data_IF_847139685914
#
_entry.id   IF_847139685914
#
_cell.length_a   1.000
_cell.length_b   1.000
_cell.length_c   1.000
_cell.angle_alpha   90.00
_cell.angle_beta   90.00
_cell.angle_gamma   90.00
#
_symmetry.space_group_name_H-M   'P 1'
#
loop_
_entity.id
_entity.type
_entity.pdbx_description
1 polymer ?
#
# COMPACT_ATOMS: atom_id res chain seq x y z
N UNK A 1 -1.51 -10.75 -37.22
CA UNK A 1 -0.45 -10.64 -35.93
C UNK A 1 -1.23 -11.48 -34.69
N UNK A 2 -1.63 -12.66 -34.30
CA UNK A 2 -1.94 -12.98 -33.23
C UNK A 2 -1.35 -13.12 -32.26
N UNK A 3 -2.08 -13.21 -30.96
CA UNK A 3 -1.48 -13.89 -29.70
C UNK A 3 -0.51 -12.73 -28.86
N UNK A 4 -1.28 -12.12 -27.87
CA UNK A 4 -0.90 -12.35 -26.47
C UNK A 4 -2.07 -12.04 -25.46
N UNK A 5 -3.54 -12.89 -25.68
CA UNK A 5 -4.52 -12.68 -24.40
C UNK A 5 -3.83 -13.94 -23.59
N UNK A 6 -3.32 -13.74 -22.95
CA UNK A 6 -2.80 -14.33 -21.58
C UNK A 6 -4.56 -14.00 -20.69
N UNK A 7 -5.35 -14.48 -21.38
CA UNK A 7 -6.42 -14.80 -20.90
C UNK A 7 -6.50 -15.98 -19.92
N UNK A 8 -5.82 -15.42 -18.97
CA UNK A 8 -6.56 -16.76 -17.41
C UNK A 8 -7.44 -16.31 -16.73
N UNK A 9 -8.73 -17.37 -17.63
CA UNK A 9 -9.67 -17.71 -17.63
C UNK A 9 -10.01 -18.81 -16.25
N UNK A 10 -9.29 -18.20 -15.12
CA UNK A 10 -9.77 -19.08 -13.66
C UNK A 10 -9.59 -18.02 -12.36
N UNK A 11 -9.81 -18.41 -11.13
CA UNK A 11 -9.76 -17.49 -9.82
C UNK A 11 -8.11 -17.38 -10.06
N UNK A 12 -7.41 -16.19 -9.66
CA UNK A 12 -5.79 -16.12 -9.06
C UNK A 12 -5.66 -17.10 -8.03
N UNK A 13 -4.61 -18.02 -8.50
CA UNK A 13 -4.03 -18.95 -7.51
C UNK A 13 -3.00 -17.71 -6.74
N UNK A 14 -3.16 -18.21 -4.89
CA UNK A 14 -2.57 -17.97 -4.05
C UNK A 14 -0.54 -18.15 -4.84
N UNK A 15 -0.20 -18.70 -5.43
CA UNK A 15 1.28 -18.03 -6.12
C UNK A 15 1.62 -17.37 -7.11
N UNK A 16 0.36 -16.77 -8.11
CA UNK A 16 0.23 -15.59 -8.94
C UNK A 16 0.33 -14.37 -8.13
N UNK A 17 -0.48 -14.66 -6.63
CA UNK A 17 -0.89 -13.63 -6.22
C UNK A 17 0.14 -13.14 -5.52
N UNK A 18 1.10 -14.54 -4.85
CA UNK A 18 2.64 -14.02 -4.69
C UNK A 18 3.74 -13.05 -5.76
N UNK A 19 3.82 -13.76 -6.58
CA UNK A 19 4.30 -13.05 -7.80
C UNK A 19 3.97 -11.42 -8.01
N UNK A 20 3.00 -11.11 -7.97
CA UNK A 20 2.62 -9.78 -7.87
C UNK A 20 2.59 -9.62 -6.97
N UNK A 21 2.61 -9.80 -5.86
CA UNK A 21 3.06 -8.89 -4.48
C UNK A 21 4.65 -8.30 -4.37
N UNK A 22 4.96 -9.87 -5.00
CA UNK A 22 7.14 -9.54 -4.84
C UNK A 22 7.31 -8.00 -5.88
N UNK A 23 6.63 -8.34 -7.08
CA UNK A 23 7.06 -7.40 -8.20
C UNK A 23 6.72 -5.86 -7.48
N UNK A 24 5.90 -5.69 -7.13
CA UNK A 24 4.62 -4.62 -6.46
C UNK A 24 5.77 -4.24 -5.22
N UNK A 25 6.29 -4.74 -4.55
CA UNK A 25 7.52 -4.98 -3.21
C UNK A 25 8.37 -4.05 -4.08
N UNK A 26 9.23 -5.39 -4.99
CA UNK A 26 10.45 -4.56 -5.69
C UNK A 26 10.41 -3.22 -5.94
N UNK A 27 8.82 -2.43 -6.84
CA UNK A 27 9.02 -1.66 -7.60
C UNK A 27 8.88 -0.44 -6.44
N UNK A 28 8.01 -0.59 -5.43
CA UNK A 28 8.29 0.23 -4.19
C UNK A 28 9.89 0.39 -3.45
N UNK A 29 10.50 -0.70 -2.98
CA UNK A 29 11.70 -0.51 -2.90
C UNK A 29 12.70 0.50 -4.24
N UNK A 30 12.49 0.16 -4.85
CA UNK A 30 13.12 0.72 -5.87
C UNK A 30 13.06 2.22 -6.17
N UNK A 31 11.83 3.35 -6.29
CA UNK A 31 11.02 3.86 -6.13
C UNK A 31 11.87 5.05 -4.51
N UNK A 32 11.30 4.13 -3.50
CA UNK A 32 11.99 4.87 -2.46
C UNK A 32 13.47 5.29 -2.16
N UNK A 33 14.11 4.14 -3.28
CA UNK A 33 15.55 4.34 -3.49
C UNK A 33 16.54 5.49 -4.32
N UNK A 34 15.42 5.63 -5.10
CA UNK A 34 15.74 6.90 -6.12
C UNK A 34 15.31 8.00 -5.93
N UNK A 35 14.69 8.17 -4.83
CA UNK A 35 14.08 9.60 -4.23
C UNK A 35 15.21 10.13 -3.28
N UNK A 36 15.30 11.47 -3.59
CA UNK A 36 16.20 12.46 -2.96
C UNK A 36 15.48 12.36 -1.41
N UNK A 37 16.19 12.76 0.12
CA UNK A 37 15.63 12.30 1.06
C UNK A 37 14.66 13.90 1.17
N UNK A 38 13.65 13.22 1.52
CA UNK A 38 12.81 14.64 1.59
C UNK A 38 13.12 15.89 2.38
N UNK A 39 13.42 16.80 1.97
CA UNK A 39 13.92 18.48 2.75
C UNK A 39 13.10 19.08 3.81
N UNK A 40 12.07 18.10 4.27
CA UNK A 40 11.41 18.43 5.76
C UNK A 40 11.11 17.74 6.19
N UNK A 41 12.22 17.71 7.48
CA UNK A 41 11.81 17.13 8.65
C UNK A 41 10.29 16.46 9.14
N UNK A 42 9.42 17.51 8.81
CA UNK A 42 8.03 17.76 9.12
C UNK A 42 7.57 16.37 8.39
N UNK A 43 7.34 15.94 7.34
CA UNK A 43 6.43 14.60 6.65
C UNK A 43 7.22 13.37 7.21
N UNK A 44 5.74 12.94 6.96
CA UNK A 44 5.84 11.09 7.52
C UNK A 44 6.40 10.33 6.34
N UNK A 45 7.38 9.84 6.52
CA UNK A 45 8.34 9.08 5.52
C UNK A 45 7.34 8.10 4.69
N UNK A 46 7.79 7.95 3.19
CA UNK A 46 7.29 7.01 2.33
C UNK A 46 7.85 5.89 2.99
N UNK A 47 7.34 4.76 3.13
CA UNK A 47 7.47 2.84 3.27
C UNK A 47 6.28 2.23 2.99
N UNK A 48 7.34 1.17 2.58
CA UNK A 48 6.52 -0.40 2.67
C UNK A 48 6.08 -0.95 3.90
N UNK A 49 4.86 -0.98 3.60
CA UNK A 49 4.21 -1.93 4.88
C UNK A 49 3.64 -3.12 4.89
N UNK A 50 3.95 -4.09 3.90
CA UNK A 50 3.89 -5.57 3.39
C UNK A 50 2.77 -5.62 2.09
N UNK A 51 2.09 -4.53 1.92
CA UNK A 51 0.77 -4.30 1.07
C UNK A 51 1.01 -3.49 0.18
N UNK A 52 0.99 -2.04 0.99
CA UNK A 52 0.72 -1.15 0.04
C UNK A 52 2.41 -0.19 0.42
N UNK A 53 2.66 1.05 -0.77
CA UNK A 53 4.01 1.85 -0.57
C UNK A 53 3.67 2.80 -0.53
N UNK A 54 3.10 3.11 0.89
CA UNK A 54 2.56 4.52 1.18
C UNK A 54 3.43 5.46 0.64
N UNK A 55 3.05 6.83 0.60
CA UNK A 55 3.47 8.33 -0.21
C UNK A 55 3.72 9.16 1.55
N UNK A 56 4.45 10.26 0.63
CA UNK A 56 4.37 10.96 2.47
C UNK A 56 2.78 11.20 3.12
N UNK A 57 3.41 11.41 4.27
CA UNK A 57 1.84 12.18 5.05
C UNK A 57 2.09 13.36 5.38
N UNK A 58 1.53 14.29 5.49
CA UNK A 58 1.27 15.85 6.12
C UNK A 58 1.01 15.82 7.79
N UNK A 59 1.90 16.28 8.46
CA UNK A 59 1.70 16.11 9.56
C UNK A 59 -0.15 16.47 10.24
N UNK A 60 -0.27 15.91 11.07
CA UNK A 60 -1.43 16.00 11.69
C UNK A 60 -2.73 15.83 11.29
N UNK A 61 -2.63 14.69 9.79
CA UNK A 61 -3.43 14.67 8.64
C UNK A 61 -3.14 13.08 8.76
N UNK A 62 -4.38 12.47 7.99
CA UNK A 62 -4.92 11.31 6.88
C UNK A 62 -4.57 11.06 6.16
N UNK A 63 -3.48 10.22 5.95
CA UNK A 63 -3.38 10.18 4.00
C UNK A 63 -4.18 9.14 3.87
N UNK A 64 -4.75 9.14 2.53
CA UNK A 64 -5.82 7.77 2.25
C UNK A 64 -4.93 7.51 0.69
N UNK A 65 -5.10 6.42 0.18
CA UNK A 65 -4.57 5.90 -1.11
C UNK A 65 -6.08 4.87 -0.86
N UNK A 66 -5.79 4.59 -2.42
CA UNK A 66 -7.19 3.73 -2.96
C UNK A 66 -6.53 2.36 -2.27
N UNK A 67 -7.60 1.36 -1.88
CA UNK A 67 -7.51 0.09 -2.07
C UNK A 67 -6.65 -0.61 -3.62
N UNK A 68 -5.55 -1.37 -2.77
CA UNK A 68 -5.01 -2.53 -3.98
C UNK A 68 -5.88 -3.00 -4.98
N UNK A 69 -5.53 -2.62 -6.09
CA UNK A 69 -5.71 -3.60 -7.30
C UNK A 69 -5.53 -5.07 -7.58
N UNK A 70 -4.66 -4.85 -7.46
CA UNK A 70 -3.91 -6.30 -7.44
C UNK A 70 -3.41 -7.36 -6.42
N UNK A 71 -4.94 -7.09 -5.47
CA UNK A 71 -5.40 -8.05 -4.09
C UNK A 71 -6.56 -8.50 -4.88
N UNK A 72 -6.44 -9.59 -5.07
CA UNK A 72 -7.31 -10.27 -5.81
C UNK A 72 -8.90 -9.97 -4.93
N UNK A 73 -8.98 -10.38 -3.84
CA UNK A 73 -10.37 -10.31 -3.03
C UNK A 73 -10.65 -8.88 -2.45
N UNK A 74 -9.79 -7.90 -2.58
CA UNK A 74 -10.17 -6.13 -2.02
C UNK A 74 -11.41 -5.62 -2.92
N UNK A 75 -11.89 -5.01 -1.76
CA UNK A 75 -13.00 -3.63 -2.54
C UNK A 75 -12.26 -2.59 -2.91
N UNK A 76 -12.11 -2.61 -4.32
CA UNK A 76 -11.16 -2.04 -5.36
C UNK A 76 -12.12 -0.25 -5.06
N UNK A 77 -13.13 -0.25 -4.93
CA UNK A 77 -13.77 1.15 -4.33
C UNK A 77 -12.98 2.19 -3.06
N UNK A 78 -13.10 0.94 -2.34
CA UNK A 78 -12.25 1.87 -1.02
C UNK A 78 -11.12 2.52 -0.96
N UNK A 79 -11.03 3.03 0.39
CA UNK A 79 -9.41 3.72 0.85
C UNK A 79 -8.94 3.14 1.77
N UNK A 80 -7.69 2.81 1.96
CA UNK A 80 -6.78 2.33 3.24
C UNK A 80 -6.45 4.04 3.58
N UNK A 81 -6.10 3.79 5.21
CA UNK A 81 -5.70 5.09 5.78
C UNK A 81 -4.58 4.87 6.60
N UNK A 82 -3.67 6.04 6.94
CA UNK A 82 -2.55 6.23 7.96
C UNK A 82 -2.91 7.48 8.10
N UNK A 83 -2.28 7.69 9.75
CA UNK A 83 -1.86 8.48 10.14
C UNK A 83 -1.08 9.21 10.31
N UNK A 84 -0.41 10.48 10.07
CA UNK A 84 0.65 11.42 10.50
C UNK A 84 0.37 12.05 12.01
N UNK A 85 1.40 11.33 12.23
CA UNK A 85 1.06 12.72 13.88
C UNK A 85 2.18 14.08 13.40
N UNK A 86 1.94 14.74 14.87
CA UNK A 86 2.43 16.49 14.52
C UNK A 86 3.97 16.68 14.53
N UNK A 87 4.74 15.41 14.90
CA UNK A 87 5.67 15.12 14.61
C UNK A 87 6.48 14.25 13.52
N UNK A 88 5.75 14.29 12.16
CA UNK A 88 6.35 13.67 10.86
C UNK A 88 6.46 12.69 11.17
N UNK A 89 5.95 11.61 12.29
CA UNK A 89 6.14 10.20 12.47
C UNK A 89 4.51 9.77 12.40
N UNK A 90 4.76 8.48 11.64
CA UNK A 90 3.42 7.83 11.32
C UNK A 90 2.99 7.01 12.71
N UNK A 91 1.17 6.87 12.95
CA UNK A 91 1.27 6.79 14.38
C UNK A 91 1.51 5.27 14.57
N UNK A 92 2.19 4.68 15.73
CA UNK A 92 2.59 3.58 15.95
C UNK A 92 1.75 2.90 17.34
N UNK A 93 1.58 1.41 17.24
CA UNK A 93 0.55 0.48 17.87
C UNK A 93 1.55 0.15 18.72
N UNK A 94 2.28 0.12 19.99
CA UNK A 94 2.98 -0.25 21.02
C UNK A 94 3.19 -1.68 20.92
N UNK A 95 1.31 -2.09 21.35
CA UNK A 95 1.55 -3.10 22.06
C UNK A 95 1.59 -3.96 20.54
N UNK A 96 1.46 -4.02 19.20
CA UNK A 96 1.53 -4.58 18.68
C UNK A 96 2.88 -4.88 17.55
N UNK A 97 3.50 -3.68 18.26
CA UNK A 97 4.80 -3.21 17.61
C UNK A 97 4.98 -2.91 16.20
N UNK A 98 3.97 -2.18 15.45
CA UNK A 98 3.88 -1.82 14.07
C UNK A 98 2.87 -0.12 13.93
N UNK A 99 3.20 0.26 12.71
CA UNK A 99 2.70 1.58 12.21
C UNK A 99 1.22 1.20 12.02
N UNK A 100 0.12 1.66 12.91
CA UNK A 100 -1.14 2.13 12.20
C UNK A 100 -1.32 1.98 11.11
N UNK A 101 -2.40 1.19 10.42
CA UNK A 101 -3.11 1.22 8.87
C UNK A 101 -4.82 0.76 9.37
N UNK A 102 -5.28 1.16 8.25
CA UNK A 102 -6.72 1.22 8.25
C UNK A 102 -7.15 0.71 6.90
N UNK A 103 -7.49 -0.79 7.02
CA UNK A 103 -8.17 -1.27 5.69
C UNK A 103 -9.12 -1.85 5.51
N UNK A 104 -10.03 -1.06 6.53
CA UNK A 104 -11.69 -2.04 6.84
C UNK A 104 -12.43 -1.54 5.55
N UNK A 105 -12.23 -0.72 4.73
CA UNK A 105 -12.83 -0.39 3.37
C UNK A 105 -12.69 -1.15 2.24
N UNK A 106 -11.05 -2.03 1.97
CA UNK A 106 -10.32 -2.48 1.35
C UNK A 106 -11.31 -4.06 1.94
N UNK A 107 -11.36 -4.44 2.92
CA UNK A 107 -11.77 -5.61 3.82
C UNK A 107 -13.04 -5.88 3.88
N UNK A 108 -13.98 -5.14 3.27
CA UNK A 108 -15.34 -5.29 2.84
C UNK A 108 -15.59 -5.86 1.76
N UNK A 109 -15.72 -6.77 2.02
CA UNK A 109 -15.85 -8.07 0.73
C UNK A 109 -17.39 -7.43 0.45
N UNK A 110 -17.76 -7.49 -0.98
CA UNK A 110 -19.17 -7.18 -1.97
C UNK A 110 -20.24 -8.07 -0.81
N UNK A 111 -21.40 -7.01 -0.96
CA UNK A 111 -22.66 -7.32 0.14
C UNK A 111 -23.33 -7.63 -1.32
#
# INVERSE_FOLDING_TARGET
>A
WTDAQMGFDGPLSAQEQMFIMYEVKMQCYQNLSSMEPATTDELCPRDWDGLICWPQGSPGQVTKVPCPSYIYDFNHKGHAYRKCDANGSWVFVENWNKTWTNYSECLRFLQ
#
